data_IF_127832105740
#
_entry.id   IF_127832105740
#
_cell.length_a   1.000
_cell.length_b   1.000
_cell.length_c   1.000
_cell.angle_alpha   90.00
_cell.angle_beta   90.00
_cell.angle_gamma   90.00
#
_symmetry.space_group_name_H-M   'P 1'
#
loop_
_entity.id
_entity.type
_entity.pdbx_description
1 polymer ?
#
# COMPACT_ATOMS: atom_id res chain seq x y z
N UNK A 1 6.47 40.12 11.88
CA UNK A 1 6.57 38.94 12.43
C UNK A 1 8.51 38.56 12.72
N UNK A 2 8.58 38.46 13.97
CA UNK A 2 9.79 38.74 14.14
C UNK A 2 10.69 37.94 13.59
N UNK A 3 12.33 38.11 13.47
CA UNK A 3 13.05 37.14 12.70
C UNK A 3 13.50 35.80 13.24
N UNK A 4 12.87 36.00 15.08
CA UNK A 4 13.46 35.24 15.78
C UNK A 4 12.33 33.80 15.81
N UNK A 5 11.21 34.21 15.55
CA UNK A 5 9.85 33.34 14.98
C UNK A 5 10.00 32.96 13.61
N UNK A 6 10.90 33.56 12.52
CA UNK A 6 11.15 32.86 11.09
C UNK A 6 12.03 31.44 11.42
N UNK A 7 13.28 32.41 12.35
CA UNK A 7 14.58 30.75 12.53
C UNK A 7 14.00 30.17 13.45
N UNK A 8 12.59 30.03 14.27
CA UNK A 8 12.31 29.15 14.91
C UNK A 8 11.37 28.27 14.71
N UNK A 9 10.60 28.52 13.01
CA UNK A 9 9.50 28.25 12.69
C UNK A 9 10.48 26.78 11.39
N UNK A 10 11.67 27.61 10.97
CA UNK A 10 12.64 26.57 10.43
C UNK A 10 13.30 25.39 11.26
N UNK A 11 13.49 25.93 12.02
CA UNK A 11 14.46 24.39 12.67
C UNK A 11 12.81 23.24 13.32
N UNK A 12 12.03 23.98 13.27
CA UNK A 12 10.64 23.26 13.59
C UNK A 12 9.98 22.51 12.66
N UNK A 13 10.04 23.18 11.56
CA UNK A 13 9.86 22.39 10.40
C UNK A 13 10.84 21.09 9.41
N UNK A 14 12.48 21.52 10.09
CA UNK A 14 13.13 20.26 10.12
C UNK A 14 13.14 19.65 10.38
N UNK A 15 12.76 19.51 11.94
CA UNK A 15 12.85 18.10 13.19
C UNK A 15 11.01 17.88 12.39
N UNK A 16 10.53 18.52 12.62
CA UNK A 16 8.69 18.26 12.38
C UNK A 16 8.09 17.28 10.88
N UNK A 17 9.24 18.03 10.05
CA UNK A 17 8.69 17.59 8.69
C UNK A 17 8.89 15.97 8.52
N UNK A 18 10.13 15.33 8.97
CA UNK A 18 10.31 14.02 8.74
C UNK A 18 9.88 12.96 10.07
N UNK A 19 9.66 13.56 10.98
CA UNK A 19 8.88 13.16 12.02
C UNK A 19 7.49 13.15 12.02
N UNK A 20 6.95 13.52 11.24
CA UNK A 20 5.24 13.93 10.86
C UNK A 20 5.23 12.55 10.04
N UNK A 21 6.10 12.36 8.83
CA UNK A 21 6.65 11.69 7.89
C UNK A 21 6.35 10.03 8.49
N UNK A 22 7.22 9.98 9.03
CA UNK A 22 7.49 8.63 9.67
C UNK A 22 5.97 8.13 10.91
N UNK A 23 5.12 9.28 11.40
CA UNK A 23 4.34 8.90 12.36
C UNK A 23 3.11 8.55 11.38
N UNK A 24 3.12 9.33 10.52
CA UNK A 24 2.12 9.06 9.07
C UNK A 24 2.27 7.73 8.56
N UNK A 25 3.22 7.16 8.32
CA UNK A 25 3.25 6.07 7.90
C UNK A 25 3.41 4.64 8.79
N UNK A 26 3.73 4.95 9.97
CA UNK A 26 3.32 4.26 11.24
C UNK A 26 2.34 4.06 11.15
N UNK A 27 1.44 5.12 11.73
CA UNK A 27 0.18 5.15 11.63
C UNK A 27 -0.65 4.03 10.58
N UNK A 28 -0.29 4.89 9.15
CA UNK A 28 -0.90 4.25 8.15
C UNK A 28 -0.59 2.64 8.36
N UNK A 29 0.20 2.40 8.90
CA UNK A 29 0.91 0.70 9.15
C UNK A 29 -0.09 -0.10 9.89
N UNK A 30 -0.53 0.67 11.04
CA UNK A 30 -1.24 -0.01 12.13
C UNK A 30 -2.87 -0.06 11.68
N UNK A 31 -3.37 1.46 11.04
CA UNK A 31 -4.77 1.45 10.98
C UNK A 31 -4.85 0.51 9.54
N UNK A 32 -4.37 0.01 8.62
CA UNK A 32 -4.16 -0.41 7.03
C UNK A 32 -4.44 -1.95 7.51
N UNK A 33 -3.88 -2.29 8.29
CA UNK A 33 -4.20 -3.96 9.02
C UNK A 33 -5.55 -4.38 9.02
N UNK A 34 -6.18 -3.91 10.11
CA UNK A 34 -7.84 -4.11 10.12
C UNK A 34 -8.88 -3.46 9.07
N UNK A 35 -8.24 -2.19 8.21
CA UNK A 35 -9.10 -1.46 7.47
C UNK A 35 -9.07 -2.46 5.86
N UNK A 36 -8.17 -2.77 5.53
CA UNK A 36 -7.48 -3.55 4.42
C UNK A 36 -7.41 -5.26 4.82
N UNK A 37 -7.47 -5.81 5.54
CA UNK A 37 -7.51 -6.70 5.70
C UNK A 37 -8.90 -7.74 6.00
N UNK A 38 -9.94 -7.07 6.70
CA UNK A 38 -10.86 -7.05 6.92
C UNK A 38 -12.05 -7.16 5.65
N UNK A 39 -11.89 -6.20 4.62
CA UNK A 39 -12.58 -6.56 3.30
C UNK A 39 -11.92 -7.67 2.43
N UNK A 40 -10.66 -7.80 2.21
CA UNK A 40 -9.89 -8.51 1.70
C UNK A 40 -10.09 -10.30 2.21
N UNK A 41 -10.31 -10.37 3.50
CA UNK A 41 -10.77 -12.00 4.34
C UNK A 41 -12.39 -12.05 3.69
N UNK A 42 -13.18 -10.88 3.82
CA UNK A 42 -14.57 -11.41 3.51
C UNK A 42 -14.88 -11.70 1.64
N UNK A 43 -13.99 -11.24 1.19
CA UNK A 43 -13.87 -11.20 -0.10
C UNK A 43 -12.66 -12.40 -0.62
N UNK A 44 -11.61 -12.70 0.26
CA UNK A 44 -11.41 -14.25 -0.31
C UNK A 44 -12.00 -15.49 0.44
N UNK A 45 -12.70 -15.13 1.35
CA UNK A 45 -13.74 -16.11 1.74
C UNK A 45 -15.46 -16.29 0.60
N UNK A 46 -15.24 -15.12 -0.09
CA UNK A 46 -16.42 -15.19 -1.18
C UNK A 46 -15.42 -15.93 -2.26
N UNK A 47 -14.56 -16.28 -2.61
CA UNK A 47 -13.81 -16.96 -3.72
C UNK A 47 -13.27 -16.35 -5.00
N UNK A 48 -12.72 -15.39 -4.48
CA UNK A 48 -12.93 -14.55 -6.12
C UNK A 48 -11.31 -14.61 -5.91
N UNK A 49 -10.74 -14.56 -7.24
CA UNK A 49 -9.41 -13.90 -7.69
C UNK A 49 -8.79 -13.07 -7.09
N UNK A 50 -7.64 -13.09 -6.91
CA UNK A 50 -6.49 -11.85 -6.28
C UNK A 50 -6.82 -10.63 -6.99
N UNK A 51 -6.68 -10.85 -8.67
CA UNK A 51 -6.56 -9.68 -9.19
C UNK A 51 -7.75 -9.00 -9.34
N UNK A 52 -9.25 -9.18 -9.52
CA UNK A 52 -10.32 -8.36 -9.12
C UNK A 52 -10.24 -7.61 -7.62
N UNK A 53 -10.08 -8.96 -6.62
CA UNK A 53 -10.15 -8.96 -5.24
C UNK A 53 -9.18 -7.18 -5.12
N UNK A 54 -8.00 -7.17 -5.99
CA UNK A 54 -7.56 -6.04 -5.55
C UNK A 54 -7.71 -4.41 -6.15
N UNK A 55 -8.46 -4.70 -7.21
CA UNK A 55 -9.17 -4.02 -7.84
C UNK A 55 -10.47 -3.42 -7.02
N UNK A 56 -11.01 -4.42 -6.54
CA UNK A 56 -12.70 -4.13 -5.53
C UNK A 56 -12.09 -2.95 -4.85
N UNK A 57 -10.55 -3.57 -4.18
CA UNK A 57 -10.09 -3.00 -3.11
C UNK A 57 -10.47 -1.47 -2.82
N UNK A 58 -9.49 -1.03 -3.57
CA UNK A 58 -8.84 0.15 -4.21
C UNK A 58 -9.86 0.72 -5.02
N UNK A 59 -11.01 0.32 -5.02
CA UNK A 59 -12.61 1.14 -6.19
C UNK A 59 -13.46 1.30 -4.56
N UNK A 60 -13.51 0.56 -3.61
CA UNK A 60 -14.12 0.50 -2.41
C UNK A 60 -12.91 1.67 -1.96
N UNK A 61 -12.00 1.86 -1.68
CA UNK A 61 -11.28 2.53 -0.72
C UNK A 61 -11.09 4.28 -1.95
N UNK A 62 -11.46 4.07 -2.56
CA UNK A 62 -11.55 5.37 -3.55
C UNK A 62 -12.82 5.97 -3.47
N UNK A 63 -14.05 4.85 -3.46
CA UNK A 63 -15.23 5.54 -3.08
C UNK A 63 -15.81 5.89 -1.73
N UNK A 64 -14.52 5.46 -0.78
CA UNK A 64 -14.79 5.97 0.64
C UNK A 64 -14.05 6.84 1.02
N UNK A 65 -13.17 7.34 0.23
CA UNK A 65 -12.68 8.36 0.18
C UNK A 65 -13.41 9.48 0.15
N UNK A 66 -13.89 9.38 -1.48
CA UNK A 66 -14.80 10.16 -2.15
C UNK A 66 -16.34 10.77 -1.32
N UNK A 67 -16.74 9.66 -0.43
CA UNK A 67 -17.64 10.17 0.23
C UNK A 67 -17.60 10.38 1.59
N UNK A 68 -16.44 10.33 2.02
CA UNK A 68 -16.53 10.37 3.66
C UNK A 68 -15.39 11.25 4.12
N UNK A 69 -14.50 11.67 3.27
CA UNK A 69 -13.78 12.95 3.33
C UNK A 69 -13.81 13.98 2.16
N UNK A 70 -14.58 13.85 1.18
CA UNK A 70 -15.22 14.81 0.43
C UNK A 70 -16.43 15.67 0.07
N UNK A 71 -17.21 14.25 0.01
CA UNK A 71 -18.51 14.81 -0.24
C UNK A 71 -19.89 15.47 1.50
N UNK A 72 -19.36 14.26 2.16
CA UNK A 72 -19.60 14.35 3.62
C UNK A 72 -18.95 15.62 4.81
N UNK A 73 -17.70 15.86 4.42
CA UNK A 73 -17.45 16.85 4.71
C UNK A 73 -18.17 18.43 4.08
N UNK A 74 -17.59 18.16 2.63
CA UNK A 74 -18.53 19.40 2.34
C UNK A 74 -19.74 19.80 2.59
N UNK A 75 -20.77 18.82 2.45
CA UNK A 75 -22.14 19.10 3.26
C UNK A 75 -22.19 19.48 4.66
N UNK A 76 -21.04 18.99 5.27
CA UNK A 76 -20.84 19.90 6.87
C UNK A 76 -20.28 21.36 6.85
N UNK A 77 -19.59 21.44 6.26
CA UNK A 77 -18.78 22.78 5.92
C UNK A 77 -20.29 23.54 5.50
N UNK A 78 -20.38 23.52 4.64
CA UNK A 78 -21.79 24.58 3.43
C UNK A 78 -22.46 24.70 4.79
N UNK A 79 -22.91 23.77 5.86
CA UNK A 79 -24.18 23.66 6.60
C UNK A 79 -23.48 24.83 8.02
N UNK A 80 -21.89 24.60 8.22
CA UNK A 80 -20.74 25.07 9.04
C UNK A 80 -21.28 26.43 8.88
N UNK A 81 -20.12 26.90 8.03
CA UNK A 81 -19.96 27.90 7.40
C UNK A 81 -21.05 28.97 6.57
N UNK A 82 -21.17 29.93 7.43
CA UNK A 82 -22.17 31.11 6.81
C UNK A 82 -21.72 31.75 5.37
N UNK A 83 -22.53 31.45 4.13
CA UNK A 83 -22.05 32.18 2.81
C UNK A 83 -21.32 30.89 1.44
N UNK A 84 -20.80 29.76 2.49
CA UNK A 84 -20.35 28.88 1.87
C UNK A 84 -20.89 27.96 1.16
N UNK A 85 -20.97 27.39 -0.17
CA UNK A 85 -21.62 27.20 -1.08
C UNK A 85 -21.21 25.06 -0.82
N UNK A 86 -21.93 24.41 -1.22
CA UNK A 86 -21.28 23.04 -1.46
C UNK A 86 -20.12 22.93 -2.22
N UNK A 87 -19.96 23.53 -3.59
CA UNK A 87 -18.60 23.23 -4.16
C UNK A 87 -17.38 23.93 -3.31
N UNK A 88 -18.29 25.22 -3.19
CA UNK A 88 -17.02 26.02 -1.99
C UNK A 88 -16.32 24.49 -1.01
N UNK A 89 -17.17 24.18 -0.39
CA UNK A 89 -17.00 22.76 0.79
C UNK A 89 -16.19 21.65 -0.28
N UNK A 90 -16.36 21.23 -1.26
CA UNK A 90 -15.53 20.43 -2.24
C UNK A 90 -14.43 21.07 -2.46
N UNK A 91 -14.40 22.04 -2.85
CA UNK A 91 -12.74 22.54 -2.93
C UNK A 91 -12.03 22.94 -1.80
N UNK A 92 -12.25 23.11 -0.82
CA UNK A 92 -11.83 23.28 0.42
C UNK A 92 -11.54 21.97 0.58
N UNK A 93 -11.96 20.81 0.83
CA UNK A 93 -11.51 19.11 1.06
C UNK A 93 -10.71 19.39 0.04
N UNK A 94 -10.65 19.21 -1.04
CA UNK A 94 -9.67 19.02 -2.39
C UNK A 94 -8.48 19.78 -1.95
N UNK A 95 -8.41 21.33 -2.13
CA UNK A 95 -7.45 21.62 -1.82
C UNK A 95 -6.33 21.37 -0.60
N UNK A 96 -7.17 21.32 0.55
CA UNK A 96 -6.54 21.05 2.04
C UNK A 96 -5.77 19.77 1.86
N UNK A 97 -6.75 18.77 1.45
CA UNK A 97 -6.41 17.34 1.72
C UNK A 97 -5.12 16.46 0.38
N UNK A 98 -5.04 17.63 -0.79
CA UNK A 98 -3.99 17.27 -1.68
C UNK A 98 -2.84 18.21 -1.14
N UNK A 99 -3.19 18.87 -0.15
CA UNK A 99 -1.80 20.24 0.80
C UNK A 99 -1.67 20.92 -0.28
N UNK A 100 -2.41 21.70 -1.18
CA UNK A 100 -2.54 22.38 -2.05
C UNK A 100 -2.33 23.71 -0.49
N UNK A 101 -3.13 24.15 -0.15
CA UNK A 101 -3.19 25.25 0.97
C UNK A 101 -2.92 26.24 1.00
N UNK A 102 -4.12 26.82 -0.53
CA UNK A 102 -4.12 27.89 -0.82
C UNK A 102 -4.46 29.20 0.19
N UNK A 103 -5.12 28.90 1.41
CA UNK A 103 -6.14 29.25 2.50
C UNK A 103 -6.77 30.45 1.85
N UNK A 104 -7.37 30.26 0.76
CA UNK A 104 -8.32 31.28 0.30
C UNK A 104 -10.15 31.04 1.44
N UNK A 105 -9.99 30.06 1.86
CA UNK A 105 -11.13 29.27 2.17
C UNK A 105 -10.48 28.35 3.77
N UNK A 106 -11.14 28.85 4.75
CA UNK A 106 -10.07 28.37 6.32
C UNK A 106 -11.55 28.41 7.13
N UNK A 107 -12.28 27.42 7.37
CA UNK A 107 -13.23 27.28 8.22
C UNK A 107 -12.48 27.77 9.77
N UNK A 108 -13.10 28.11 10.70
CA UNK A 108 -13.53 28.69 11.91
C UNK A 108 -12.67 29.69 12.37
N UNK A 109 -13.16 31.08 10.93
CA UNK A 109 -12.26 32.37 11.13
C UNK A 109 -13.48 33.57 11.77
N UNK A 110 -14.89 33.06 11.46
CA UNK A 110 -15.88 34.00 11.87
C UNK A 110 -15.82 34.35 13.13
N UNK A 111 -15.86 35.61 13.72
CA UNK A 111 -16.16 36.15 15.06
C UNK A 111 -17.63 35.64 16.07
N UNK A 112 -17.62 35.21 17.03
CA UNK A 112 -18.99 34.69 17.81
C UNK A 112 -19.22 33.79 17.85
N UNK A 113 -18.52 32.34 17.00
CA UNK A 113 -18.59 30.92 17.36
C UNK A 113 -18.56 30.62 18.56
N UNK A 114 -19.15 30.21 19.23
CA UNK A 114 -19.32 29.76 20.97
C UNK A 114 -18.61 28.56 21.41
N UNK A 115 -18.48 27.98 20.18
CA UNK A 115 -17.45 26.47 19.95
C UNK A 115 -16.40 26.61 19.14
N UNK A 116 -15.96 27.93 18.73
CA UNK A 116 -14.33 28.08 17.73
C UNK A 116 -13.09 27.05 18.08
N UNK A 117 -12.77 27.10 19.18
CA UNK A 117 -11.67 26.32 19.79
C UNK A 117 -11.79 24.49 19.49
N UNK A 118 -12.86 23.94 19.62
CA UNK A 118 -13.09 23.04 19.58
C UNK A 118 -13.45 21.90 18.12
N UNK A 119 -14.08 23.24 16.99
CA UNK A 119 -14.34 23.04 15.95
C UNK A 119 -13.11 22.97 15.18
N UNK A 120 -11.95 24.25 15.67
CA UNK A 120 -10.58 24.21 14.73
C UNK A 120 -9.92 22.90 14.99
N UNK A 121 -10.07 22.86 16.03
CA UNK A 121 -9.66 20.99 16.73
C UNK A 121 -10.09 20.34 15.61
N UNK A 122 -11.33 19.93 15.93
CA UNK A 122 -12.01 19.04 15.01
C UNK A 122 -11.73 18.97 13.52
N UNK A 123 -11.14 20.29 12.76
CA UNK A 123 -10.87 19.96 11.63
C UNK A 123 -9.38 19.96 11.47
N UNK A 124 -8.46 20.19 12.25
CA UNK A 124 -7.10 19.91 12.59
C UNK A 124 -7.11 17.95 12.48
N UNK A 125 -8.20 17.33 13.20
CA UNK A 125 -8.35 15.96 13.47
C UNK A 125 -8.74 15.60 12.16
N UNK A 126 -9.58 16.07 11.57
CA UNK A 126 -9.95 15.77 9.78
C UNK A 126 -8.84 15.92 8.95
N UNK A 127 -8.25 17.05 8.93
CA UNK A 127 -7.45 16.98 7.87
C UNK A 127 -6.30 16.15 7.79
N UNK A 128 -5.85 16.36 9.30
CA UNK A 128 -4.79 14.59 9.60
C UNK A 128 -5.13 13.47 8.95
N UNK A 129 -6.17 13.05 9.80
CA UNK A 129 -6.92 11.59 8.99
C UNK A 129 -7.21 11.48 7.73
N UNK A 130 -7.84 13.08 7.01
CA UNK A 130 -8.03 12.65 5.61
C UNK A 130 -6.89 12.59 4.68
N UNK A 131 -5.93 13.21 5.36
CA UNK A 131 -4.09 12.96 4.31
C UNK A 131 -3.95 12.14 4.96
N UNK A 132 -3.92 11.24 5.67
CA UNK A 132 -3.60 9.38 6.38
C UNK A 132 -4.42 8.54 4.76
N UNK A 133 -5.59 8.72 4.89
CA UNK A 133 -5.98 8.44 3.93
C UNK A 133 -6.04 8.48 2.40
N UNK A 134 -5.79 10.02 2.29
CA UNK A 134 -5.00 10.06 0.84
C UNK A 134 -3.71 9.51 0.67
N UNK A 135 -2.94 9.59 1.61
CA UNK A 135 -1.66 8.58 1.37
C UNK A 135 -1.70 7.30 1.06
N UNK A 136 -3.04 6.43 1.70
CA UNK A 136 -3.56 5.00 1.74
C UNK A 136 -3.51 4.81 0.07
N UNK A 137 -4.77 5.82 0.03
CA UNK A 137 -4.95 5.67 -1.87
C UNK A 137 -4.27 5.92 -2.57
N UNK A 138 -3.07 6.57 -2.48
CA UNK A 138 -2.24 6.93 -3.57
C UNK A 138 -1.27 5.68 -3.43
N UNK A 139 -0.87 4.86 -2.14
CA UNK A 139 0.03 3.22 -2.07
C UNK A 139 -0.89 2.44 -2.89
N UNK A 140 -1.69 2.43 -2.50
CA UNK A 140 -2.95 1.54 -3.48
C UNK A 140 -3.10 1.48 -4.80
N UNK A 141 -2.94 2.93 -5.03
CA UNK A 141 -2.88 3.43 -6.96
C UNK A 141 -1.28 2.94 -7.08
N UNK A 142 -0.49 3.14 -6.42
CA UNK A 142 0.34 2.60 -7.17
C UNK A 142 1.03 1.14 -7.29
N UNK A 143 0.76 -0.25 -5.75
CA UNK A 143 0.35 -1.02 -6.12
C UNK A 143 -0.51 -1.51 -7.11
N UNK A 144 -1.46 -1.15 -7.66
CA UNK A 144 -2.64 -1.43 -8.54
C UNK A 144 -1.67 -1.01 -10.18
N UNK A 145 -1.19 -0.11 -10.56
CA UNK A 145 -0.44 0.94 -11.09
C UNK A 145 0.64 -0.54 -11.88
N UNK A 146 1.65 -0.89 -10.53
CA UNK A 146 2.63 -1.60 -10.98
C UNK A 146 1.83 -3.22 -11.45
N UNK A 147 0.84 -3.57 -10.75
CA UNK A 147 0.03 -5.12 -11.41
C UNK A 147 -0.49 -4.94 -12.41
N UNK A 148 -0.93 -3.75 -13.43
CA UNK A 148 -0.86 -3.72 -14.48
C UNK A 148 0.29 -3.23 -15.94
N UNK A 149 1.39 -3.24 -14.73
CA UNK A 149 2.37 -3.12 -15.72
C UNK A 149 2.41 -1.64 -16.15
N UNK A 150 1.94 -0.51 -16.27
CA UNK A 150 1.65 0.82 -16.51
C UNK A 150 3.11 1.40 -16.40
N UNK A 151 3.62 0.67 -15.07
CA UNK A 151 5.06 1.60 -14.65
C UNK A 151 6.13 0.79 -15.98
N UNK A 152 6.12 -0.36 -16.31
CA UNK A 152 6.93 -0.89 -17.32
C UNK A 152 6.66 -0.16 -18.66
N UNK A 153 5.83 0.75 -19.05
CA UNK A 153 5.16 1.07 -19.85
C UNK A 153 5.59 2.63 -19.73
N UNK A 154 5.90 3.27 -18.98
CA UNK A 154 6.29 4.20 -18.27
C UNK A 154 7.47 4.68 -18.01
N UNK A 155 8.52 3.35 -18.05
CA UNK A 155 9.95 3.38 -17.14
C UNK A 155 10.60 3.33 -18.43
N UNK A 156 11.45 4.65 -18.74
CA UNK A 156 12.41 5.12 -19.44
C UNK A 156 13.21 4.46 -18.36
N UNK A 157 14.79 4.59 -18.58
CA UNK A 157 15.67 3.27 -18.34
C UNK A 157 15.95 3.54 -16.42
N UNK A 158 16.06 2.69 -15.96
CA UNK A 158 15.59 2.40 -14.84
C UNK A 158 16.46 2.72 -13.80
N UNK A 159 17.21 4.15 -13.05
CA UNK A 159 17.74 3.80 -11.89
C UNK A 159 17.37 3.07 -10.85
N UNK A 160 18.12 1.87 -10.52
CA UNK A 160 17.79 1.52 -9.06
C UNK A 160 17.67 2.14 -8.02
N UNK A 161 16.59 1.83 -6.82
CA UNK A 161 16.78 2.40 -5.72
C UNK A 161 15.73 1.29 -5.03
N UNK A 162 16.12 0.40 -4.19
CA UNK A 162 16.28 -0.20 -2.66
C UNK A 162 15.10 -0.86 -2.59
N UNK A 163 15.68 -2.02 -2.31
CA UNK A 163 15.10 -3.92 -1.81
C UNK A 163 14.58 -3.29 -0.55
N UNK A 164 13.07 -3.95 -0.52
CA UNK A 164 12.39 -4.59 0.83
C UNK A 164 11.34 -5.19 0.35
N UNK A 165 12.28 -6.68 -0.13
CA UNK A 165 11.73 -7.84 -0.69
C UNK A 165 12.43 -8.87 0.84
N UNK A 166 11.90 -8.18 1.83
CA UNK A 166 12.08 -9.16 3.30
C UNK A 166 11.03 -9.92 3.74
N UNK A 167 11.08 -11.51 3.62
CA UNK A 167 10.18 -12.72 4.24
C UNK A 167 9.98 -13.12 3.05
N UNK A 168 10.51 -14.14 1.40
CA UNK A 168 9.89 -15.14 1.18
C UNK A 168 11.22 -15.86 0.74
N UNK A 169 11.58 -16.75 1.59
CA UNK A 169 12.40 -18.23 0.55
C UNK A 169 12.14 -19.28 1.79
N UNK A 170 11.39 -20.21 0.99
CA UNK A 170 11.69 -21.83 1.62
C UNK A 170 12.53 -22.45 1.02
N UNK A 171 13.46 -22.92 1.94
CA UNK A 171 15.11 -23.56 2.71
C UNK A 171 14.50 -24.87 2.33
N UNK A 172 15.57 -25.99 1.21
CA UNK A 172 15.60 -27.31 0.82
C UNK A 172 14.79 -27.44 0.01
N UNK A 173 15.99 -28.17 -0.99
CA UNK A 173 16.88 -28.77 -1.36
C UNK A 173 17.42 -28.60 -2.42
N UNK A 174 18.70 -29.30 -3.41
CA UNK A 174 20.34 -29.77 -2.48
C UNK A 174 21.64 -29.06 -3.41
N UNK A 175 22.66 -29.44 -2.92
CA UNK A 175 23.91 -29.75 -3.77
C UNK A 175 24.82 -30.88 -3.86
N UNK A 176 25.42 -31.01 -4.98
CA UNK A 176 26.06 -31.90 -5.83
C UNK A 176 27.26 -33.23 -5.13
N UNK A 177 26.94 -34.38 -5.59
CA UNK A 177 28.14 -34.98 -4.86
C UNK A 177 30.01 -35.06 -5.68
N UNK A 178 30.81 -35.15 -4.93
CA UNK A 178 32.01 -35.19 -5.38
C UNK A 178 33.15 -36.58 -6.22
N UNK A 179 33.35 -36.63 -6.69
CA UNK A 179 34.55 -37.44 -7.49
C UNK A 179 35.74 -37.50 -6.27
N UNK A 180 36.76 -38.65 -6.66
CA UNK A 180 37.11 -39.66 -7.60
C UNK A 180 37.40 -40.99 -6.64
N UNK A 181 37.92 -42.32 -7.41
CA UNK A 181 39.27 -42.60 -7.68
C UNK A 181 38.98 -43.89 -8.19
N UNK A 182 39.93 -44.50 -9.15
CA UNK A 182 40.22 -45.92 -9.77
C UNK A 182 41.39 -46.81 -8.84
N UNK A 183 41.27 -47.81 -8.67
CA UNK A 183 42.46 -48.91 -8.13
C UNK A 183 41.79 -50.17 -8.31
N UNK A 184 42.85 -51.17 -8.77
CA UNK A 184 41.75 -52.79 -9.49
C UNK A 184 41.94 -53.62 -8.20
N UNK A 185 41.10 -54.65 -8.69
CA UNK A 185 41.71 -55.99 -7.65
C UNK A 185 41.18 -56.85 -7.29
N UNK A 186 40.85 -58.27 -7.78
CA UNK A 186 40.52 -59.55 -7.81
C UNK A 186 39.04 -60.10 -7.15
N UNK A 187 38.52 -60.28 -8.21
CA UNK A 187 38.10 -62.12 -8.36
C UNK A 187 36.99 -62.44 -6.58
N UNK A 188 35.96 -62.56 -6.71
CA UNK A 188 35.56 -63.90 -6.56
C UNK A 188 34.48 -64.34 -6.61
N UNK A 189 33.45 -65.51 -7.12
CA UNK A 189 32.38 -66.22 -7.02
C UNK A 189 31.07 -65.75 -7.40
N UNK A 190 30.38 -66.05 -8.77
CA UNK A 190 28.92 -66.22 -8.97
C UNK A 190 28.64 -67.56 -8.24
N UNK A 191 27.16 -67.95 -7.72
CA UNK A 191 26.64 -68.07 -8.98
C UNK A 191 25.19 -68.23 -8.59
N UNK A 192 24.47 -67.38 -9.43
CA UNK A 192 22.97 -67.99 -10.12
C UNK A 192 21.45 -68.07 -9.53
N UNK A 193 21.03 -67.15 -9.76
CA UNK A 193 19.30 -67.14 -9.82
C UNK A 193 18.60 -67.02 -10.80
N UNK A 194 18.19 -68.03 -11.71
CA UNK A 194 17.95 -68.38 -12.66
C UNK A 194 16.25 -68.16 -13.15
N UNK A 195 15.83 -66.89 -12.80
CA UNK A 195 14.05 -67.27 -12.97
C UNK A 195 13.53 -65.48 -12.78
N UNK A 196 13.51 -64.32 -13.41
CA UNK A 196 12.63 -63.49 -13.97
C UNK A 196 13.28 -62.67 -15.30
N UNK A 197 12.50 -63.52 -16.07
CA UNK A 197 12.13 -62.60 -17.50
C UNK A 197 10.87 -61.57 -17.48
N UNK A 198 10.75 -60.37 -17.70
CA UNK A 198 9.75 -59.77 -18.23
C UNK A 198 9.55 -59.64 -19.62
N UNK A 199 9.30 -60.88 -19.99
CA UNK A 199 8.74 -60.65 -21.51
C UNK A 199 7.15 -59.81 -21.62
N UNK A 200 7.17 -58.89 -22.27
CA UNK A 200 5.55 -59.00 -23.03
C UNK A 200 6.05 -58.16 -24.39
N UNK A 201 5.50 -57.98 -25.56
CA UNK A 201 5.51 -57.37 -27.10
C UNK A 201 4.55 -56.22 -26.80
N UNK A 202 5.43 -55.29 -27.40
CA UNK A 202 4.11 -54.93 -28.69
C UNK A 202 5.32 -54.25 -30.03
N UNK A 203 4.94 -55.84 -30.66
CA UNK A 203 4.78 -55.02 -32.21
C UNK A 203 4.15 -54.54 -32.89
N UNK A 204 3.95 -52.97 -33.46
CA UNK A 204 3.25 -52.89 -34.75
C UNK A 204 4.12 -52.47 -35.72
N UNK A 205 4.11 -53.09 -36.48
CA UNK A 205 4.54 -52.94 -37.69
C UNK A 205 3.38 -52.25 -39.00
N UNK A 206 3.74 -51.32 -39.65
CA UNK A 206 2.63 -51.15 -41.17
C UNK A 206 3.18 -50.12 -41.50
#
# INVERSE_FOLDING_TARGET
MSDAGKAFSIFYALLGVPLTMLVLTACVQRLMAPLVAAPLGLLQHAGLEPRPAAALHFLLLLLLVVLGFFVAPAAVFSALEPGWSFLDGVYFCFVSLCTIGLGDFVPATQPGQKLRALYQTAVMGYLFVGLMMMYLLLRSFHKMADLHGLTALLQLPRCEESDLDEDRQPIVDPPPPPPPAAAGGKAAARPLDPGRQPSYNSISKG
#
